data_IF_640464758474
#
_entry.id   IF_640464758474
#
_cell.length_a   1.000
_cell.length_b   1.000
_cell.length_c   1.000
_cell.angle_alpha   90.00
_cell.angle_beta   90.00
_cell.angle_gamma   90.00
#
_symmetry.space_group_name_H-M   'P 1'
#
loop_
_entity.id
_entity.type
_entity.pdbx_description
1 polymer ?
#
# COMPACT_ATOMS: atom_id res chain seq x y z
N UNK A 1 -35.11 62.43 17.39
CA UNK A 1 -34.66 61.48 16.37
C UNK A 1 -33.81 60.20 17.10
N UNK A 2 -34.36 58.99 17.12
CA UNK A 2 -33.92 57.99 17.37
C UNK A 2 -33.93 56.55 16.14
N UNK A 3 -32.62 56.76 16.00
CA UNK A 3 -32.56 55.85 14.62
C UNK A 3 -32.69 54.29 14.98
N UNK A 4 -33.50 53.61 14.63
CA UNK A 4 -33.65 52.21 14.61
C UNK A 4 -32.66 51.55 13.78
N UNK A 5 -31.63 50.61 14.45
CA UNK A 5 -30.70 49.53 13.92
C UNK A 5 -31.30 48.44 13.47
N UNK A 6 -31.60 48.07 12.20
CA UNK A 6 -32.05 46.57 11.93
C UNK A 6 -30.41 45.67 11.89
N UNK A 7 -30.52 44.60 12.60
CA UNK A 7 -29.39 43.62 12.93
C UNK A 7 -29.93 42.30 11.85
N UNK A 8 -29.03 42.54 11.01
CA UNK A 8 -29.28 41.20 9.78
C UNK A 8 -29.72 40.16 10.22
N UNK A 9 -30.17 39.04 10.19
CA UNK A 9 -29.78 37.71 10.13
C UNK A 9 -29.10 36.95 9.42
N UNK A 10 -27.82 36.80 9.67
CA UNK A 10 -26.76 35.95 9.11
C UNK A 10 -27.60 34.81 8.33
N UNK A 11 -27.18 34.60 7.21
CA UNK A 11 -27.36 32.87 6.22
C UNK A 11 -27.18 31.91 7.02
N UNK A 12 -27.38 31.12 7.66
CA UNK A 12 -27.35 29.55 7.97
C UNK A 12 -26.27 29.32 6.52
N UNK A 13 -25.24 29.14 6.16
CA UNK A 13 -24.72 27.81 5.46
C UNK A 13 -24.83 26.44 6.28
N UNK A 14 -25.74 25.52 5.29
CA UNK A 14 -25.50 24.44 5.95
C UNK A 14 -24.14 23.87 5.57
N UNK A 15 -23.81 23.57 6.76
CA UNK A 15 -22.64 22.63 6.40
C UNK A 15 -23.37 20.95 6.04
N UNK A 16 -22.61 20.58 4.69
CA UNK A 16 -22.88 19.52 4.61
C UNK A 16 -22.36 18.73 5.00
N UNK A 17 -22.93 17.72 6.24
CA UNK A 17 -22.64 16.15 6.19
C UNK A 17 -21.44 15.37 5.35
N UNK A 18 -20.33 15.28 5.34
CA UNK A 18 -19.70 14.32 4.84
C UNK A 18 -20.32 13.21 4.85
N UNK A 19 -20.97 12.68 3.65
CA UNK A 19 -21.61 11.51 3.59
C UNK A 19 -20.38 10.33 3.97
N UNK A 20 -21.14 9.89 4.78
CA UNK A 20 -20.31 8.84 5.86
C UNK A 20 -20.02 7.19 4.29
N UNK A 21 -18.86 7.48 3.93
CA UNK A 21 -18.02 6.53 3.09
C UNK A 21 -18.36 4.69 3.97
N UNK A 22 -18.66 4.34 2.77
CA UNK A 22 -19.03 2.66 2.51
C UNK A 22 -18.02 2.14 3.53
N UNK A 23 -18.18 1.43 4.09
CA UNK A 23 -17.19 0.41 4.86
C UNK A 23 -15.91 -0.29 3.53
N UNK A 24 -14.96 -0.15 3.82
CA UNK A 24 -14.53 -0.90 2.88
C UNK A 24 -13.77 -2.30 3.52
N UNK A 25 -13.83 -2.99 2.57
CA UNK A 25 -13.21 -4.47 3.32
C UNK A 25 -11.79 -5.19 1.94
N UNK A 26 -11.19 -5.60 3.19
CA UNK A 26 -9.48 -5.17 2.22
C UNK A 26 -9.15 -7.24 3.07
N UNK A 27 -8.70 -7.49 2.17
CA UNK A 27 -7.79 -9.22 2.80
C UNK A 27 -6.75 -9.33 2.24
N UNK A 28 -5.87 -9.94 2.92
CA UNK A 28 -4.62 -10.79 2.70
C UNK A 28 -4.42 -11.92 2.21
N UNK A 29 -4.04 -11.93 0.99
CA UNK A 29 -3.79 -13.12 -0.16
C UNK A 29 -2.41 -13.70 0.40
N UNK A 30 -2.83 -14.53 0.96
CA UNK A 30 -1.47 -14.95 1.00
C UNK A 30 -0.42 -15.74 -0.27
N UNK A 31 0.15 -15.28 -1.71
CA UNK A 31 0.71 -16.20 -2.56
C UNK A 31 1.14 -17.20 -2.32
N UNK A 32 1.82 -17.70 -1.76
CA UNK A 32 2.51 -19.23 -1.46
C UNK A 32 1.60 -20.15 -1.39
N UNK A 33 0.22 -19.77 -0.63
CA UNK A 33 -0.98 -20.71 -0.97
C UNK A 33 -1.84 -20.92 -2.06
N UNK A 34 -1.68 -20.28 -3.07
CA UNK A 34 -1.99 -20.22 -4.04
C UNK A 34 -1.58 -21.04 -5.31
N UNK A 35 -2.72 -22.35 -6.16
CA UNK A 35 -2.13 -22.94 -7.10
C UNK A 35 -1.18 -23.22 -7.80
N UNK A 36 -1.17 -21.78 -8.54
CA UNK A 36 0.17 -21.45 -9.05
C UNK A 36 1.69 -21.19 -8.69
N UNK A 37 1.79 -21.15 -7.19
CA UNK A 37 2.71 -21.09 -6.75
C UNK A 37 3.06 -22.23 -5.29
N UNK A 38 3.40 -23.01 -6.16
CA UNK A 38 4.11 -24.57 -5.21
C UNK A 38 5.41 -24.36 -4.45
N UNK A 39 5.54 -25.26 -3.27
CA UNK A 39 6.46 -25.30 -2.73
C UNK A 39 7.01 -23.71 -2.46
N UNK A 40 6.88 -22.48 -2.17
CA UNK A 40 7.10 -21.22 -1.76
C UNK A 40 7.20 -20.92 -0.80
N UNK A 41 8.44 -20.45 0.10
CA UNK A 41 7.92 -19.65 1.46
C UNK A 41 7.01 -20.66 2.34
N UNK A 42 7.22 -21.92 1.94
CA UNK A 42 6.48 -23.33 2.84
C UNK A 42 6.85 -24.26 2.97
N UNK A 43 6.48 -25.22 3.98
CA UNK A 43 7.28 -26.72 4.26
C UNK A 43 6.32 -27.39 4.19
N UNK A 44 5.17 -26.96 4.11
CA UNK A 44 3.75 -27.91 3.75
C UNK A 44 3.70 -29.09 2.45
N UNK A 45 3.77 -30.16 2.82
CA UNK A 45 3.80 -31.23 1.11
C UNK A 45 2.24 -31.04 0.34
N UNK A 46 1.48 -30.18 1.09
CA UNK A 46 0.16 -30.18 -0.09
C UNK A 46 0.14 -29.54 -1.03
N UNK A 47 -0.60 -30.08 -1.67
CA UNK A 47 -0.55 -28.87 -3.20
C UNK A 47 -2.00 -27.73 -2.60
N UNK A 48 -1.51 -26.50 -3.41
CA UNK A 48 -1.81 -25.69 -3.32
C UNK A 48 -3.18 -25.78 -4.25
N UNK A 49 -4.90 -25.70 -3.90
CA UNK A 49 -5.72 -25.36 -4.54
C UNK A 49 -6.55 -24.32 -4.80
N UNK A 50 -6.65 -23.42 -4.43
CA UNK A 50 -7.08 -21.77 -4.55
C UNK A 50 -6.46 -21.23 -4.94
N UNK A 51 -7.44 -20.32 -5.71
CA UNK A 51 -6.84 -19.06 -6.89
C UNK A 51 -7.42 -17.83 -6.68
N UNK A 52 -6.58 -16.68 -6.56
CA UNK A 52 -7.25 -15.41 -6.57
C UNK A 52 -8.51 -15.64 -6.75
N UNK A 53 -8.38 -15.76 -8.05
CA UNK A 53 -10.47 -15.73 -8.75
C UNK A 53 -11.46 -16.23 -7.71
N UNK A 54 -10.90 -17.24 -6.94
CA UNK A 54 -11.93 -17.73 -6.25
C UNK A 54 -12.60 -17.60 -5.15
N UNK A 55 -11.86 -15.93 -4.84
CA UNK A 55 -12.03 -15.00 -4.10
C UNK A 55 -13.36 -14.31 -4.02
N UNK A 56 -14.45 -14.37 -3.12
CA UNK A 56 -15.50 -14.17 -2.90
C UNK A 56 -16.12 -12.21 -3.82
N UNK A 57 -17.28 -11.99 -4.29
CA UNK A 57 -17.61 -10.57 -4.23
C UNK A 57 -17.53 -9.71 -2.94
N UNK A 58 -17.50 -8.34 -3.11
CA UNK A 58 -17.75 -7.52 -1.68
C UNK A 58 -16.19 -7.20 -1.06
N UNK A 59 -15.51 -7.86 -1.82
CA UNK A 59 -13.94 -7.85 -1.47
C UNK A 59 -13.43 -6.34 -2.02
N UNK A 60 -13.12 -5.14 -1.74
CA UNK A 60 -12.98 -3.85 -2.56
C UNK A 60 -10.90 -3.91 -2.40
N UNK A 61 -10.38 -4.42 -1.45
CA UNK A 61 -9.17 -4.17 -1.48
C UNK A 61 -8.74 -5.99 -1.72
N UNK A 62 -7.62 -5.98 -2.10
CA UNK A 62 -6.75 -7.44 -1.79
C UNK A 62 -5.41 -7.02 -1.95
N UNK A 63 -4.89 -7.50 -0.41
CA UNK A 63 -3.31 -7.65 -0.36
C UNK A 63 -2.65 -8.78 -1.15
N UNK A 64 -1.86 -8.30 -1.95
CA UNK A 64 -0.76 -9.57 -2.75
C UNK A 64 0.24 -9.72 -1.61
N UNK A 65 0.31 -10.70 -0.53
CA UNK A 65 0.70 -10.43 0.78
C UNK A 65 2.32 -12.29 0.09
N UNK A 66 2.88 -11.85 -0.68
CA UNK A 66 4.21 -12.67 -1.46
C UNK A 66 4.86 -12.27 -1.06
N UNK A 67 5.89 -12.82 0.08
CA UNK A 67 7.30 -13.00 0.34
C UNK A 67 7.41 -14.23 -0.80
N UNK A 68 8.97 -14.12 -1.40
CA UNK A 68 9.62 -14.62 -1.58
C UNK A 68 10.45 -15.05 -1.34
N UNK A 69 11.16 -16.04 -0.70
CA UNK A 69 12.68 -16.39 0.17
C UNK A 69 13.92 -16.61 -1.38
N UNK A 70 15.06 -16.21 -1.42
CA UNK A 70 16.20 -15.83 -2.12
C UNK A 70 16.15 -17.18 -2.20
N UNK A 71 16.07 -17.36 -3.71
CA UNK A 71 16.39 -19.10 -4.89
C UNK A 71 15.19 -19.65 -4.76
N UNK A 72 13.99 -18.91 -4.96
CA UNK A 72 13.09 -19.52 -5.26
C UNK A 72 12.28 -18.92 -5.85
N UNK A 73 12.97 -18.03 -6.52
CA UNK A 73 11.94 -16.73 -7.65
C UNK A 73 11.61 -17.61 -8.76
N UNK A 74 12.39 -18.75 -9.45
CA UNK A 74 11.63 -18.98 -10.55
C UNK A 74 10.51 -20.38 -9.91
N UNK A 75 10.58 -20.93 -9.17
CA UNK A 75 9.30 -21.13 -8.68
C UNK A 75 8.34 -20.57 -8.64
N UNK A 76 8.26 -19.21 -7.85
CA UNK A 76 7.49 -18.23 -7.88
C UNK A 76 7.02 -17.41 -9.30
N UNK A 77 7.21 -17.63 -10.27
CA UNK A 77 7.41 -16.95 -11.82
C UNK A 77 6.10 -17.61 -12.16
N UNK A 78 5.37 -18.66 -12.19
CA UNK A 78 4.12 -18.57 -12.33
C UNK A 78 2.83 -18.37 -11.83
N UNK A 79 3.12 -17.78 -10.75
CA UNK A 79 1.71 -17.04 -9.92
C UNK A 79 2.18 -15.71 -10.42
N UNK A 80 3.38 -14.94 -10.32
CA UNK A 80 3.46 -13.61 -10.93
C UNK A 80 2.96 -13.29 -12.53
N UNK A 81 2.87 -14.70 -13.17
CA UNK A 81 2.71 -14.76 -14.17
C UNK A 81 0.89 -14.76 -14.74
N UNK A 82 0.95 -15.74 -14.03
CA UNK A 82 -0.41 -15.44 -14.12
C UNK A 82 -1.62 -14.09 -12.98
N UNK A 83 -0.44 -13.52 -12.33
CA UNK A 83 -1.54 -12.82 -11.57
C UNK A 83 -1.62 -11.32 -12.25
N UNK A 84 -0.09 -11.07 -13.49
CA UNK A 84 -0.11 -9.94 -14.31
C UNK A 84 -1.11 -10.61 -15.39
N UNK A 85 -1.55 -11.45 -15.93
CA UNK A 85 -1.95 -12.01 -17.26
C UNK A 85 -3.72 -12.45 -16.86
N UNK A 86 -4.00 -12.67 -15.88
CA UNK A 86 -5.20 -13.14 -15.59
C UNK A 86 -6.17 -12.58 -14.33
N UNK A 87 -4.90 -12.95 -12.93
CA UNK A 87 -5.35 -12.04 -11.47
C UNK A 87 -6.35 -11.18 -11.68
N UNK A 88 -4.94 -9.76 -11.86
CA UNK A 88 -5.25 -8.20 -11.78
C UNK A 88 -6.35 -8.32 -12.77
N UNK A 89 -6.34 -8.36 -14.27
CA UNK A 89 -6.96 -8.13 -15.05
C UNK A 89 -8.78 -8.70 -14.29
N UNK A 90 -9.16 -9.79 -13.86
CA UNK A 90 -10.26 -10.62 -13.72
C UNK A 90 -10.84 -10.06 -12.16
N UNK A 91 -9.80 -9.35 -11.29
CA UNK A 91 -10.16 -8.66 -10.23
C UNK A 91 -10.63 -7.29 -10.55
N UNK A 92 -9.85 -6.65 -11.17
CA UNK A 92 -10.16 -5.24 -11.67
C UNK A 92 -11.63 -5.57 -12.19
N UNK A 93 -12.08 -6.24 -13.07
CA UNK A 93 -12.88 -6.07 -13.41
C UNK A 93 -14.44 -6.13 -12.70
N UNK A 94 -14.16 -6.69 -11.44
CA UNK A 94 -15.24 -6.61 -10.39
C UNK A 94 -14.36 -5.19 -9.40
N UNK A 95 -14.33 -4.68 -9.77
CA UNK A 95 -13.30 -3.09 -9.18
C UNK A 95 -13.12 -3.53 -7.62
N UNK A 96 -12.39 -4.44 -7.72
CA UNK A 96 -11.19 -4.66 -6.69
C UNK A 96 -10.11 -4.01 -7.10
N UNK A 97 -9.33 -3.50 -5.73
CA UNK A 97 -8.22 -2.84 -6.11
C UNK A 97 -6.99 -4.00 -5.61
N UNK A 98 -5.98 -3.61 -5.70
CA UNK A 98 -4.43 -4.56 -5.79
C UNK A 98 -3.80 -3.86 -4.96
N UNK A 99 -2.87 -4.02 -3.85
CA UNK A 99 -2.00 -3.64 -3.36
C UNK A 99 -0.90 -4.91 -3.05
N UNK A 100 0.75 -4.61 -3.34
CA UNK A 100 1.47 -5.52 -2.33
C UNK A 100 1.86 -5.09 -0.96
N UNK A 101 1.78 -5.55 0.16
CA UNK A 101 2.50 -5.83 1.36
C UNK A 101 4.26 -5.96 1.18
N UNK A 102 4.98 -4.52 1.46
CA UNK A 102 6.13 -4.90 2.30
C UNK A 102 6.59 -4.32 3.19
N UNK A 103 7.59 -5.18 4.00
CA UNK A 103 7.64 -5.38 5.46
C UNK A 103 8.35 -3.70 5.22
N UNK A 104 8.65 -3.10 6.27
CA UNK A 104 9.17 -1.38 6.98
C UNK A 104 10.70 -1.33 6.30
N UNK A 105 10.99 -2.58 7.06
CA UNK A 105 13.30 -2.55 6.94
C UNK A 105 13.29 -2.13 5.13
N UNK A 106 12.17 -2.56 3.95
CA UNK A 106 12.25 -2.48 2.64
C UNK A 106 12.82 -0.85 2.60
N UNK A 107 12.01 0.33 3.32
CA UNK A 107 12.12 1.51 3.46
C UNK A 107 13.52 2.16 3.86
N UNK A 108 13.77 1.76 4.93
CA UNK A 108 15.14 2.08 5.40
C UNK A 108 17.01 1.61 5.05
N UNK A 109 16.45 0.58 3.83
CA UNK A 109 17.40 -0.27 2.84
C UNK A 109 18.29 0.57 2.22
N UNK A 110 17.59 1.96 1.88
CA UNK A 110 17.75 2.92 0.78
C UNK A 110 19.77 3.25 0.50
N UNK A 111 20.27 3.07 1.91
CA UNK A 111 21.86 3.07 1.73
C UNK A 111 22.31 2.36 1.32
N UNK A 112 21.97 1.02 1.31
CA UNK A 112 22.56 -0.13 1.05
C UNK A 112 22.21 -0.36 -1.12
N UNK A 113 21.47 0.55 -1.37
CA UNK A 113 21.16 1.01 -3.03
C UNK A 113 22.40 1.83 -2.99
N UNK A 114 22.22 3.00 -2.76
CA UNK A 114 23.20 4.14 -3.19
C UNK A 114 24.39 4.47 -2.08
N UNK A 115 25.02 3.38 -1.15
CA UNK A 115 26.16 3.39 -0.79
C UNK A 115 26.36 5.08 -0.04
N UNK A 116 25.05 5.65 0.79
CA UNK A 116 25.21 6.86 1.36
C UNK A 116 24.12 7.06 3.08
N UNK A 117 24.04 6.72 4.18
CA UNK A 117 22.92 6.61 5.24
C UNK A 117 22.55 8.37 5.22
N UNK A 118 22.69 9.27 3.95
CA UNK A 118 22.37 10.90 3.94
C UNK A 118 21.71 10.59 2.45
N UNK A 119 20.72 9.92 1.61
CA UNK A 119 19.94 9.82 0.53
C UNK A 119 19.62 11.63 -0.06
N UNK A 120 19.98 11.79 -1.05
CA UNK A 120 19.34 12.62 -1.77
C UNK A 120 17.82 12.83 -1.74
N UNK A 121 17.53 14.07 -2.32
CA UNK A 121 15.82 13.87 -2.74
C UNK A 121 15.77 13.24 -4.00
N UNK A 122 16.80 13.15 -5.24
CA UNK A 122 16.74 12.00 -6.18
C UNK A 122 17.13 11.36 -5.84
N UNK A 123 17.58 10.74 -4.88
CA UNK A 123 18.17 9.11 -4.24
C UNK A 123 16.56 8.68 -3.77
N UNK A 124 16.06 9.53 -3.32
CA UNK A 124 14.85 9.05 -2.50
C UNK A 124 13.57 8.91 -3.61
N UNK A 125 13.25 9.69 -4.98
CA UNK A 125 12.55 9.39 -5.92
C UNK A 125 12.97 8.23 -6.77
N UNK A 126 14.32 7.89 -7.12
CA UNK A 126 14.79 7.09 -7.60
C UNK A 126 14.60 5.13 -7.31
N UNK A 127 14.53 5.90 -5.84
CA UNK A 127 14.26 4.35 -5.08
C UNK A 127 12.81 3.90 -4.68
N UNK A 128 11.92 5.54 -4.73
CA UNK A 128 10.40 4.88 -4.84
C UNK A 128 9.74 4.49 -6.25
N UNK A 129 10.39 5.18 -7.21
CA UNK A 129 9.84 4.49 -8.65
C UNK A 129 11.04 2.99 -8.83
N UNK A 130 11.37 2.55 -8.50
CA UNK A 130 11.93 1.52 -8.36
C UNK A 130 10.94 0.28 -8.03
N UNK A 131 11.09 0.71 -6.70
CA UNK A 131 10.22 -0.08 -5.51
C UNK A 131 8.57 -0.01 -5.92
N UNK A 132 7.95 0.85 -6.50
CA UNK A 132 6.96 0.97 -7.62
C UNK A 132 6.90 -0.06 -8.65
N UNK A 133 7.95 -0.04 -9.35
CA UNK A 133 8.31 -0.74 -10.55
C UNK A 133 8.16 -2.46 -10.15
N UNK A 134 9.16 -2.70 -9.09
CA UNK A 134 8.91 -4.26 -8.93
C UNK A 134 8.32 -4.64 -8.13
N UNK A 135 7.76 -3.89 -7.19
CA UNK A 135 6.61 -4.41 -6.29
C UNK A 135 5.00 -4.41 -6.86
N UNK A 136 4.91 -3.50 -7.90
CA UNK A 136 3.31 -2.67 -8.09
C UNK A 136 3.46 -3.18 -9.43
N UNK A 137 4.17 -2.07 -10.40
CA UNK A 137 4.26 -1.35 -11.62
C UNK A 137 4.15 -2.62 -12.70
N UNK A 138 5.37 -3.93 -12.55
CA UNK A 138 5.14 -4.57 -13.59
C UNK A 138 3.99 -5.65 -13.59
N UNK A 139 2.80 -5.82 -12.51
CA UNK A 139 2.24 -7.22 -12.64
C UNK A 139 0.55 -5.92 -12.72
N UNK A 140 0.79 -4.89 -12.89
CA UNK A 140 -0.04 -3.50 -13.38
C UNK A 140 -1.41 -3.81 -11.19
N UNK A 141 -0.89 -3.49 -10.45
CA UNK A 141 -1.21 -3.89 -8.89
C UNK A 141 -1.16 -2.10 -9.15
N UNK A 142 -2.32 -1.72 -7.90
CA UNK A 142 -2.50 -0.49 -7.86
C UNK A 142 -2.05 0.56 -6.57
N UNK A 143 -1.12 -0.41 -5.95
CA UNK A 143 -0.30 0.41 -4.71
C UNK A 143 0.20 -0.53 -3.87
N UNK A 144 0.89 0.10 -3.07
CA UNK A 144 1.94 -0.66 -1.34
C UNK A 144 0.83 -0.69 -0.41
N UNK A 145 1.01 -1.71 0.04
CA UNK A 145 0.91 -1.33 1.77
C UNK A 145 2.49 -1.86 2.72
N UNK A 146 2.49 -0.86 3.34
CA UNK A 146 3.64 -0.85 4.66
C UNK A 146 3.45 -1.69 5.48
N UNK A 147 3.80 -2.71 5.89
CA UNK A 147 3.79 -3.66 7.25
C UNK A 147 4.60 -3.44 7.61
N UNK A 148 4.15 -2.85 9.12
CA UNK A 148 5.05 -1.61 10.01
C UNK A 148 4.90 -2.37 11.25
N UNK A 149 5.67 -3.43 11.65
CA UNK A 149 5.56 -4.32 12.77
C UNK A 149 7.47 -4.16 14.18
N UNK A 150 7.89 -3.22 13.68
CA UNK A 150 9.31 -3.06 13.80
C UNK A 150 9.79 -1.35 14.92
N UNK A 151 10.59 -1.78 15.22
CA UNK A 151 11.40 -0.56 16.39
C UNK A 151 12.36 0.43 15.61
N UNK A 152 12.39 1.11 14.96
CA UNK A 152 13.16 1.41 14.21
C UNK A 152 14.00 2.88 15.41
N UNK A 153 15.01 3.09 14.91
CA UNK A 153 15.72 4.03 15.29
C UNK A 153 15.32 5.68 14.93
N UNK A 154 15.45 6.25 15.35
CA UNK A 154 15.46 7.87 15.06
C UNK A 154 15.87 8.37 13.28
N UNK A 155 16.67 7.78 13.38
CA UNK A 155 18.04 7.66 11.98
C UNK A 155 17.20 6.59 10.91
N UNK A 156 16.67 5.20 10.96
CA UNK A 156 16.00 4.92 10.29
C UNK A 156 14.74 5.53 10.03
N UNK A 157 13.80 6.07 10.80
CA UNK A 157 12.86 6.74 10.81
C UNK A 157 13.36 7.74 9.84
N UNK A 158 14.14 8.63 9.68
CA UNK A 158 14.06 9.76 8.31
C UNK A 158 14.59 9.15 7.30
N UNK A 159 14.57 8.23 6.83
CA UNK A 159 14.87 7.28 5.97
C UNK A 159 13.83 7.04 5.55
N UNK A 160 12.98 6.02 6.07
CA UNK A 160 11.72 5.55 5.94
C UNK A 160 10.67 7.12 5.70
N UNK A 161 10.52 8.20 6.13
CA UNK A 161 10.34 9.04 5.98
C UNK A 161 10.33 9.69 4.47
N UNK A 162 11.52 10.09 4.24
CA UNK A 162 12.10 9.86 2.93
C UNK A 162 11.46 8.79 1.91
N UNK A 163 11.34 8.18 1.94
CA UNK A 163 11.02 7.13 1.05
C UNK A 163 9.45 7.43 1.11
N UNK A 164 9.43 7.11 2.06
CA UNK A 164 7.34 7.40 1.67
C UNK A 164 6.74 8.47 1.46
N UNK A 165 7.40 9.85 1.32
CA UNK A 165 7.14 11.05 1.01
C UNK A 165 7.66 11.36 -0.48
N UNK A 166 8.55 10.58 -0.84
CA UNK A 166 8.87 10.07 -2.51
C UNK A 166 7.57 9.37 -2.99
N UNK A 167 7.35 8.11 -2.50
CA UNK A 167 6.33 7.13 -2.90
C UNK A 167 4.79 7.96 -2.78
N UNK A 168 4.43 8.82 -2.38
CA UNK A 168 3.33 9.46 -1.85
C UNK A 168 3.47 10.50 -3.12
N UNK A 169 4.27 11.20 -4.02
CA UNK A 169 4.27 11.96 -4.86
C UNK A 169 3.57 10.85 -6.20
N UNK A 170 3.32 9.41 -6.20
CA UNK A 170 2.67 8.66 -7.23
C UNK A 170 2.06 7.75 -7.03
N UNK A 171 1.48 7.71 -5.72
CA UNK A 171 0.53 6.82 -4.93
C UNK A 171 0.08 7.32 -3.69
N UNK A 172 -1.33 7.02 -3.76
CA UNK A 172 -2.10 7.62 -2.21
C UNK A 172 -2.98 8.94 -2.78
N UNK A 173 -3.26 9.68 -1.38
CA UNK A 173 -3.82 10.55 -1.62
C UNK A 173 -3.30 11.99 -2.39
N UNK A 174 -1.53 12.32 -2.33
CA UNK A 174 -0.88 13.05 -2.73
C UNK A 174 -0.48 12.95 -3.84
N UNK A 175 -0.49 12.15 -4.35
CA UNK A 175 0.04 11.62 -6.08
C UNK A 175 -1.57 12.67 -6.44
N UNK A 176 -2.17 13.13 -6.45
CA UNK A 176 -3.52 13.40 -7.39
C UNK A 176 -4.06 12.41 -8.33
N UNK A 177 -4.01 11.25 -8.42
CA UNK A 177 -4.25 10.01 -8.78
C UNK A 177 -5.03 9.07 -7.88
N UNK A 178 -6.65 8.77 -7.85
CA UNK A 178 -7.74 8.47 -7.17
C UNK A 178 -7.85 6.98 -7.87
N UNK A 179 -6.74 6.75 -8.23
CA UNK A 179 -6.97 5.16 -8.28
C UNK A 179 -5.88 4.38 -8.25
N UNK A 180 -4.64 4.96 -7.09
CA UNK A 180 -4.12 4.21 -6.25
C UNK A 180 -4.03 4.59 -5.02
N UNK A 181 -3.33 3.31 -4.51
CA UNK A 181 -3.46 3.00 -3.28
C UNK A 181 -2.13 2.99 -2.00
N UNK A 182 -2.23 3.49 -0.90
CA UNK A 182 -0.77 3.67 -0.33
C UNK A 182 -1.41 3.14 0.99
N UNK A 183 -1.02 2.13 1.58
CA UNK A 183 -1.58 1.93 2.96
C UNK A 183 -0.47 1.76 4.03
N UNK A 184 -0.75 1.90 4.58
CA UNK A 184 -0.03 1.55 6.34
C UNK A 184 -0.80 0.60 7.05
N UNK A 185 0.18 -0.47 7.65
CA UNK A 185 -0.57 -1.55 8.14
C UNK A 185 0.44 -1.71 9.42
N UNK A 186 0.07 -1.88 10.81
CA UNK A 186 0.48 -2.20 11.74
C UNK A 186 -0.16 -2.90 13.18
N UNK A 187 0.69 -3.67 13.64
CA UNK A 187 0.04 -4.40 14.93
C UNK A 187 -0.31 -3.18 16.14
N UNK A 188 0.13 -1.83 16.08
CA UNK A 188 0.24 -1.19 17.18
C UNK A 188 1.56 -0.75 17.28
N UNK A 189 2.26 -1.74 17.93
CA UNK A 189 3.29 -1.58 19.05
C UNK A 189 4.01 -0.68 19.04
N UNK A 190 4.32 0.11 17.94
CA UNK A 190 5.15 1.43 17.52
C UNK A 190 4.40 2.60 16.43
N UNK A 191 3.44 3.13 17.15
CA UNK A 191 3.56 4.47 15.85
C UNK A 191 3.42 5.89 15.78
N UNK A 192 5.19 5.72 16.42
CA UNK A 192 6.07 7.39 16.48
C UNK A 192 5.99 7.22 14.45
N UNK A 193 6.50 6.38 13.66
CA UNK A 193 7.14 6.15 12.26
C UNK A 193 5.72 6.60 11.73
N UNK A 194 5.01 6.54 11.86
CA UNK A 194 3.40 6.82 11.18
C UNK A 194 3.35 7.98 11.44
N UNK A 195 3.74 8.79 12.42
CA UNK A 195 2.53 10.15 12.86
C UNK A 195 3.73 11.33 11.83
N UNK A 196 4.75 11.36 11.04
CA UNK A 196 5.65 11.93 10.33
C UNK A 196 4.92 12.08 8.97
N UNK A 197 4.32 11.10 8.53
CA UNK A 197 3.74 10.59 7.01
C UNK A 197 2.45 10.35 6.99
N UNK A 198 1.61 10.18 7.97
CA UNK A 198 0.05 9.99 7.70
C UNK A 198 -0.66 9.89 6.84
N UNK A 199 -0.32 11.66 6.42
CA UNK A 199 -1.00 12.33 4.91
C UNK A 199 -0.61 11.85 3.94
N UNK A 200 -0.03 11.06 3.94
CA UNK A 200 0.37 10.13 2.39
C UNK A 200 -0.64 9.21 2.10
N UNK A 201 -1.34 8.56 3.29
CA UNK A 201 -2.13 7.34 3.05
C UNK A 201 -3.12 7.49 2.90
N UNK A 202 -3.56 6.48 2.36
CA UNK A 202 -5.76 6.16 2.18
C UNK A 202 -5.84 5.45 3.27
N UNK A 203 -5.19 4.68 3.70
CA UNK A 203 -5.88 4.16 5.09
C UNK A 203 -4.79 3.41 5.91
N UNK A 204 -4.93 3.42 7.10
CA UNK A 204 -4.34 2.66 8.84
C UNK A 204 -4.86 1.23 8.59
N UNK A 205 -4.30 0.09 8.50
CA UNK A 205 -4.79 -1.03 8.98
C UNK A 205 -4.60 -1.14 10.48
#
# INVERSE_FOLDING_TARGET
MLTLGLIGRGKSVPVQAATAQDPQFMVYYRAWRDKTMQGVNTSLLDKNTVAMTDLPTGIDIVNVFSFVPMGQEAQAKPFFDTLKSTYAPALHARGVKLVRAVGYSTLVNIPDEFGSDNPTAAQFDGYAKQLLQDLSGQWGLDGLDIDMEENPSADEVKLSDGVIKALAKYIGPQSGNPNTLFIYDTNGSNMDPFENVKDAFNYLG
#
